data_IF_926933190760
#
_entry.id   IF_926933190760
#
_cell.length_a   1.000
_cell.length_b   1.000
_cell.length_c   1.000
_cell.angle_alpha   90.00
_cell.angle_beta   90.00
_cell.angle_gamma   90.00
#
_symmetry.space_group_name_H-M   'P 1'
#
loop_
_entity.id
_entity.type
_entity.pdbx_description
1 polymer ?
#
# COMPACT_ATOMS: atom_id res chain seq x y z
N UNK A 1 115.89 57.18 -24.34
CA UNK A 1 115.58 55.58 -25.48
C UNK A 1 113.79 55.77 -25.35
N UNK A 2 112.91 55.26 -26.50
CA UNK A 2 111.81 55.53 -27.02
C UNK A 2 111.23 54.72 -26.12
N UNK A 3 109.72 54.67 -25.28
CA UNK A 3 109.54 54.10 -24.98
C UNK A 3 108.05 53.56 -25.75
N UNK A 4 107.69 52.67 -26.24
CA UNK A 4 106.64 52.36 -27.36
C UNK A 4 105.44 51.79 -26.58
N UNK A 5 104.47 52.35 -26.48
CA UNK A 5 102.84 51.91 -25.97
C UNK A 5 102.36 50.80 -26.64
N UNK A 6 101.77 49.41 -25.62
CA UNK A 6 101.12 48.54 -26.94
C UNK A 6 99.91 49.29 -26.94
N UNK A 7 99.30 48.39 -28.18
CA UNK A 7 98.07 48.86 -28.85
C UNK A 7 96.76 48.08 -28.05
N UNK A 8 95.65 48.62 -27.74
CA UNK A 8 94.30 47.64 -27.19
C UNK A 8 94.04 46.81 -28.06
N UNK A 9 93.72 45.42 -28.33
CA UNK A 9 93.10 44.49 -28.58
C UNK A 9 91.61 44.53 -28.87
N UNK A 10 90.52 45.30 -29.81
CA UNK A 10 89.66 45.24 -29.79
C UNK A 10 88.92 43.82 -30.60
N UNK A 11 88.13 43.04 -29.33
CA UNK A 11 87.63 41.80 -29.92
C UNK A 11 85.93 41.87 -30.42
N UNK A 12 86.03 41.35 -31.36
CA UNK A 12 84.53 41.66 -32.45
C UNK A 12 83.46 40.91 -31.18
N UNK A 13 82.62 41.44 -30.52
CA UNK A 13 80.91 41.00 -30.34
C UNK A 13 79.96 40.05 -31.05
N UNK A 14 80.64 39.12 -31.69
CA UNK A 14 79.43 38.39 -32.28
C UNK A 14 78.21 38.14 -31.51
N UNK A 15 77.14 39.06 -31.91
CA UNK A 15 75.58 38.46 -30.77
C UNK A 15 75.11 37.44 -31.43
N UNK A 16 75.20 36.80 -30.62
CA UNK A 16 74.20 35.13 -31.25
C UNK A 16 73.36 35.27 -30.50
N UNK A 17 72.17 35.55 -31.17
CA UNK A 17 70.66 35.55 -31.21
C UNK A 17 70.15 34.59 -31.01
N UNK A 18 69.82 33.90 -29.14
CA UNK A 18 69.53 32.75 -28.66
C UNK A 18 67.90 32.98 -29.20
N UNK A 19 67.08 32.48 -30.19
CA UNK A 19 65.92 31.78 -30.25
C UNK A 19 65.85 30.38 -29.38
N UNK A 20 65.30 30.75 -28.06
CA UNK A 20 65.23 29.34 -27.63
C UNK A 20 63.09 29.18 -28.17
N UNK A 21 63.25 28.36 -29.06
CA UNK A 21 61.78 27.72 -28.94
C UNK A 21 61.75 26.91 -27.62
N UNK A 22 60.85 27.11 -26.67
CA UNK A 22 60.17 26.67 -26.06
C UNK A 22 59.22 24.97 -26.04
N UNK A 23 60.22 23.82 -25.47
CA UNK A 23 59.81 22.40 -25.79
C UNK A 23 58.76 22.21 -25.17
N UNK A 24 57.37 22.57 -25.77
CA UNK A 24 55.96 23.07 -26.02
C UNK A 24 55.40 21.15 -25.32
N UNK A 25 55.94 20.24 -25.83
CA UNK A 25 55.71 18.82 -25.43
C UNK A 25 55.28 18.03 -24.05
N UNK A 26 56.09 18.93 -22.93
CA UNK A 26 56.71 18.34 -21.85
C UNK A 26 55.90 19.11 -20.97
N UNK A 27 55.28 20.26 -21.11
CA UNK A 27 54.67 20.89 -19.99
C UNK A 27 52.85 20.81 -20.35
N UNK A 28 52.72 20.26 -21.64
CA UNK A 28 51.35 19.62 -21.86
C UNK A 28 51.21 18.28 -21.25
N UNK A 29 52.07 17.42 -21.26
CA UNK A 29 51.75 16.26 -20.30
C UNK A 29 51.54 16.48 -18.81
N UNK A 30 52.79 17.37 -18.27
CA UNK A 30 52.57 17.74 -17.34
C UNK A 30 51.04 18.32 -17.18
N UNK A 31 50.47 19.13 -17.32
CA UNK A 31 49.20 19.76 -17.48
C UNK A 31 48.27 18.52 -17.31
N UNK A 32 48.11 17.67 -18.25
CA UNK A 32 47.52 16.02 -18.23
C UNK A 32 47.65 15.33 -16.96
N UNK A 33 48.62 14.95 -16.40
CA UNK A 33 48.73 14.46 -15.39
C UNK A 33 48.15 15.26 -13.80
N UNK A 34 48.94 16.50 -13.84
CA UNK A 34 47.75 17.14 -12.73
C UNK A 34 46.41 17.36 -12.76
N UNK A 35 46.00 16.95 -14.02
CA UNK A 35 44.27 17.27 -14.23
C UNK A 35 44.11 15.93 -14.15
N UNK A 36 44.79 14.70 -14.37
CA UNK A 36 44.42 13.37 -13.75
C UNK A 36 44.13 13.24 -12.30
N UNK A 37 45.51 13.91 -11.65
CA UNK A 37 45.86 13.76 -10.08
C UNK A 37 44.54 14.76 -9.75
N UNK A 38 44.53 15.91 -9.88
CA UNK A 38 42.92 16.02 -9.16
C UNK A 38 41.70 15.48 -9.51
N UNK A 39 41.34 14.97 -10.33
CA UNK A 39 40.19 13.56 -10.58
C UNK A 39 40.85 12.69 -9.67
N UNK A 40 41.35 11.84 -9.78
CA UNK A 40 41.75 10.92 -8.91
C UNK A 40 41.25 11.41 -7.42
N UNK A 41 41.93 12.31 -6.72
CA UNK A 41 41.80 12.92 -5.56
C UNK A 41 40.37 13.60 -5.28
N UNK A 42 39.78 13.82 -6.27
CA UNK A 42 38.58 14.58 -6.28
C UNK A 42 37.92 13.37 -5.86
N UNK A 43 37.70 11.80 -6.97
CA UNK A 43 37.22 11.03 -6.44
C UNK A 43 37.31 10.17 -5.23
N UNK A 44 38.21 10.09 -4.72
CA UNK A 44 38.93 9.64 -3.23
C UNK A 44 38.47 10.51 -2.28
N UNK A 45 37.98 12.00 -2.61
CA UNK A 45 37.17 12.24 -1.11
C UNK A 45 35.96 12.66 -1.41
N UNK A 46 34.82 12.24 -2.48
CA UNK A 46 33.91 11.45 -2.86
C UNK A 46 33.27 10.57 -2.21
N UNK A 47 34.17 9.80 -2.47
CA UNK A 47 34.26 8.02 -1.93
C UNK A 47 34.06 8.09 -0.59
N UNK A 48 35.23 9.06 0.30
CA UNK A 48 35.28 9.32 1.98
C UNK A 48 34.16 10.05 2.13
N UNK A 49 33.52 10.37 1.50
CA UNK A 49 32.68 11.30 2.08
C UNK A 49 31.24 10.81 1.92
N UNK A 50 31.18 9.73 0.60
CA UNK A 50 29.65 9.31 0.96
C UNK A 50 30.02 7.99 1.98
N UNK A 51 31.30 7.36 2.22
CA UNK A 51 31.06 6.37 3.09
C UNK A 51 31.02 7.04 4.98
N UNK A 52 30.79 8.06 4.58
CA UNK A 52 31.23 8.97 6.02
C UNK A 52 29.52 8.64 7.05
N UNK A 53 30.11 9.00 8.48
CA UNK A 53 28.94 9.11 9.33
C UNK A 53 28.33 10.06 9.49
N UNK A 54 28.40 11.07 8.79
CA UNK A 54 27.53 12.43 7.38
C UNK A 54 26.33 12.06 7.44
N UNK A 55 26.28 10.93 6.15
CA UNK A 55 25.31 10.99 5.73
C UNK A 55 24.48 9.47 6.11
N UNK A 56 24.60 9.22 7.85
CA UNK A 56 23.62 8.34 8.27
C UNK A 56 22.76 8.65 8.07
N UNK A 57 21.74 7.79 8.43
CA UNK A 57 19.90 8.15 8.55
C UNK A 57 19.87 8.67 9.81
N UNK A 58 19.31 9.24 9.97
CA UNK A 58 19.29 10.16 11.96
C UNK A 58 17.72 10.04 12.18
N UNK A 59 17.00 10.13 10.65
CA UNK A 59 15.07 9.55 11.21
C UNK A 59 14.75 8.91 10.46
N UNK A 60 13.77 8.24 11.03
CA UNK A 60 12.01 7.61 10.44
C UNK A 60 11.02 7.82 10.60
N UNK A 61 10.57 8.78 9.95
CA UNK A 61 9.20 9.06 10.13
C UNK A 61 7.89 8.13 9.54
N UNK A 62 6.83 7.45 10.37
CA UNK A 62 5.67 6.46 10.31
C UNK A 62 4.64 7.02 10.40
N UNK A 63 3.97 7.25 9.38
CA UNK A 63 2.15 8.09 9.42
C UNK A 63 1.56 6.62 9.14
N UNK A 64 0.08 6.57 9.29
CA UNK A 64 -0.97 5.90 8.73
C UNK A 64 -0.79 4.97 9.61
N UNK A 65 -0.44 4.85 10.83
CA UNK A 65 -0.22 3.61 11.57
C UNK A 65 -1.34 3.08 12.36
N UNK A 66 -2.54 2.53 12.39
CA UNK A 66 -3.61 2.85 13.11
C UNK A 66 -3.35 0.91 14.35
N UNK A 67 -3.25 0.12 12.98
CA UNK A 67 -2.96 -1.20 13.91
C UNK A 67 -1.82 -2.04 14.63
N UNK A 68 -0.39 -1.32 13.29
CA UNK A 68 0.75 -1.69 13.72
C UNK A 68 1.33 -0.39 14.52
N UNK A 69 2.24 -1.07 15.61
CA UNK A 69 3.10 0.28 16.58
C UNK A 69 4.14 0.74 15.09
N UNK A 70 4.68 1.96 15.51
CA UNK A 70 5.70 2.67 14.75
C UNK A 70 7.03 1.64 14.38
N UNK A 71 7.88 0.46 15.74
CA UNK A 71 8.32 0.29 15.63
C UNK A 71 8.41 -1.56 15.02
N UNK A 72 7.00 -1.69 14.78
CA UNK A 72 6.98 -2.29 14.21
C UNK A 72 7.45 -2.57 12.18
N UNK A 73 7.15 -1.28 11.84
CA UNK A 73 7.04 -0.76 10.92
C UNK A 73 8.26 -0.91 10.48
N UNK A 74 9.38 -0.26 10.97
CA UNK A 74 10.58 0.08 10.89
C UNK A 74 11.65 -1.07 11.04
N UNK A 75 11.04 -2.10 11.90
CA UNK A 75 11.74 -3.40 11.94
C UNK A 75 11.38 -3.91 10.61
N UNK A 76 10.00 -3.97 10.11
CA UNK A 76 9.54 -4.61 8.64
C UNK A 76 10.42 -3.89 7.59
N UNK A 77 10.63 -2.52 7.94
CA UNK A 77 11.57 -1.96 6.52
C UNK A 77 12.81 -1.99 6.98
N UNK A 78 13.30 -2.99 7.86
CA UNK A 78 15.17 -2.86 8.00
C UNK A 78 15.76 -2.45 7.90
N UNK A 79 15.38 -0.61 7.95
CA UNK A 79 16.14 0.13 8.42
C UNK A 79 16.31 0.89 9.57
N UNK A 80 17.87 1.00 10.18
CA UNK A 80 18.43 1.56 10.80
C UNK A 80 19.42 2.78 11.19
N UNK A 81 18.79 3.44 12.29
CA UNK A 81 19.04 4.81 12.21
C UNK A 81 20.28 4.56 13.01
N UNK A 82 21.57 5.77 12.47
CA UNK A 82 23.11 6.21 12.88
C UNK A 82 23.37 5.01 12.47
N UNK A 83 23.00 3.87 11.38
CA UNK A 83 24.30 2.95 10.81
C UNK A 83 23.38 2.57 9.25
N UNK A 84 23.00 2.92 8.73
CA UNK A 84 22.21 3.24 7.57
C UNK A 84 23.14 4.42 6.62
N UNK A 85 23.36 4.17 5.46
CA UNK A 85 23.59 5.63 4.60
C UNK A 85 22.93 5.83 4.30
N UNK A 86 22.14 7.04 3.81
CA UNK A 86 20.69 7.47 3.14
C UNK A 86 20.31 7.13 1.81
N UNK A 87 21.62 7.16 1.02
CA UNK A 87 21.66 7.17 -0.19
C UNK A 87 21.90 5.50 -1.13
N UNK A 88 22.44 4.44 0.20
CA UNK A 88 22.20 2.99 -0.18
C UNK A 88 20.46 2.92 0.24
N UNK A 89 19.67 3.49 1.13
CA UNK A 89 18.57 3.39 0.94
C UNK A 89 17.20 2.52 -0.15
N UNK A 90 17.31 1.93 -0.28
CA UNK A 90 16.42 1.68 -1.50
C UNK A 90 14.73 1.52 -0.88
N UNK A 91 14.10 2.99 -1.58
CA UNK A 91 12.68 2.75 -1.53
C UNK A 91 11.80 1.86 -2.11
N UNK A 92 12.12 1.35 -2.48
CA UNK A 92 11.27 0.62 -3.74
C UNK A 92 11.90 -1.17 -2.59
N UNK A 93 12.64 -1.28 -2.02
CA UNK A 93 12.88 -3.05 -1.24
C UNK A 93 12.50 -2.71 -0.02
N UNK A 94 12.50 -1.28 0.88
CA UNK A 94 11.70 -0.80 1.73
C UNK A 94 10.38 -0.76 2.02
N UNK A 95 9.39 -0.31 0.58
CA UNK A 95 8.43 -0.58 0.45
C UNK A 95 8.16 -1.75 0.41
N UNK A 96 8.32 -2.70 -0.44
CA UNK A 96 8.20 -4.29 -0.63
C UNK A 96 8.58 -5.18 0.48
N UNK A 97 9.00 -4.76 1.38
CA UNK A 97 9.39 -5.31 2.78
C UNK A 97 8.18 -5.09 4.02
N UNK A 98 7.42 -3.94 3.90
CA UNK A 98 6.53 -3.29 4.25
C UNK A 98 5.02 -3.42 4.17
N UNK A 99 4.83 -4.10 2.42
CA UNK A 99 3.65 -4.42 1.92
C UNK A 99 3.75 -6.05 2.00
N UNK A 100 4.75 -6.86 2.67
CA UNK A 100 4.48 -7.85 3.44
C UNK A 100 3.36 -8.16 4.61
N UNK A 101 3.41 -7.62 5.57
CA UNK A 101 2.54 -7.27 6.38
C UNK A 101 0.96 -6.91 6.20
N UNK A 102 0.52 -8.01 6.49
CA UNK A 102 -0.59 -8.29 6.58
C UNK A 102 -1.64 -7.33 6.51
N UNK A 103 -2.16 -6.06 7.55
CA UNK A 103 -2.74 -4.91 7.36
C UNK A 103 -2.44 -4.20 6.65
N UNK A 104 -1.01 -4.02 5.66
CA UNK A 104 -0.60 -2.83 4.83
C UNK A 104 -1.15 -3.31 3.45
N UNK A 105 -2.22 -2.06 2.77
CA UNK A 105 -3.12 -1.88 1.73
C UNK A 105 -1.99 -1.52 0.67
N UNK A 106 -1.20 -0.21 1.06
CA UNK A 106 -0.01 0.25 0.22
C UNK A 106 0.86 1.16 1.29
N UNK A 107 2.35 1.26 0.63
CA UNK A 107 2.97 1.81 1.38
C UNK A 107 3.73 2.98 0.54
N UNK A 108 4.01 4.45 0.62
CA UNK A 108 4.83 5.01 0.24
C UNK A 108 6.34 5.28 1.25
N UNK A 109 7.75 5.57 0.43
CA UNK A 109 8.25 5.50 0.95
C UNK A 109 9.15 6.44 0.39
N UNK A 110 9.47 7.96 1.37
CA UNK A 110 10.37 9.02 0.42
C UNK A 110 11.96 9.25 1.01
N UNK A 111 12.75 9.46 0.21
CA UNK A 111 14.05 10.09 1.30
C UNK A 111 14.22 11.30 1.20
N UNK A 112 14.39 11.79 2.21
CA UNK A 112 14.98 13.47 1.95
C UNK A 112 16.41 13.19 2.38
N UNK A 113 17.38 13.35 1.42
CA UNK A 113 18.95 13.44 1.68
C UNK A 113 19.40 14.17 2.65
N UNK A 114 18.86 15.64 2.28
CA UNK A 114 19.42 17.34 3.14
C UNK A 114 19.08 16.75 4.61
N UNK A 115 17.78 16.54 4.89
CA UNK A 115 17.65 16.08 6.45
C UNK A 115 17.60 14.77 6.85
N UNK A 116 18.05 13.85 5.89
CA UNK A 116 19.05 12.90 6.51
C UNK A 116 17.84 11.76 7.26
N UNK A 117 16.40 11.49 6.89
CA UNK A 117 15.47 11.57 6.86
C UNK A 117 14.09 10.12 6.08
N UNK A 118 14.16 9.30 6.28
CA UNK A 118 12.88 7.95 5.44
C UNK A 118 12.07 8.58 5.97
N UNK A 119 10.89 8.99 5.07
CA UNK A 119 9.21 9.33 5.34
C UNK A 119 8.98 8.01 5.05
N UNK A 120 8.09 7.29 5.44
CA UNK A 120 7.06 5.61 5.27
C UNK A 120 5.97 6.21 6.06
N UNK A 121 4.45 6.65 4.58
CA UNK A 121 3.30 6.64 4.91
C UNK A 121 2.52 5.42 4.64
N UNK A 122 1.77 5.03 5.27
CA UNK A 122 1.18 4.08 5.19
C UNK A 122 -0.15 4.01 4.80
N UNK A 123 -1.23 3.07 4.69
CA UNK A 123 -2.52 3.08 4.36
C UNK A 123 -2.89 1.85 4.78
N UNK A 124 -3.27 1.53 5.83
CA UNK A 124 -3.65 -0.03 6.68
C UNK A 124 -5.54 -0.63 6.03
N UNK A 125 -5.46 -1.56 5.93
CA UNK A 125 -6.63 -2.50 5.70
C UNK A 125 -7.71 -2.39 6.80
N UNK A 126 -8.76 -2.15 6.32
CA UNK A 126 -10.33 -2.23 7.30
C UNK A 126 -10.91 -3.55 7.25
N UNK A 127 -11.12 -4.27 8.48
CA UNK A 127 -11.80 -5.02 8.93
C UNK A 127 -13.15 -4.51 8.03
N UNK A 128 -13.76 -5.76 6.88
CA UNK A 128 -15.06 -5.64 6.67
C UNK A 128 -16.06 -6.29 6.32
N UNK A 129 -15.65 -7.51 6.61
CA UNK A 129 -16.84 -8.68 6.12
C UNK A 129 -16.10 -9.79 7.31
N UNK A 130 -16.85 -10.75 7.67
CA UNK A 130 -16.55 -12.07 7.83
C UNK A 130 -16.81 -12.92 7.32
N UNK A 131 -15.63 -14.27 6.95
CA UNK A 131 -16.25 -15.46 6.31
C UNK A 131 -15.90 -16.60 7.18
N UNK A 132 -17.51 -17.42 7.40
CA UNK A 132 -17.39 -18.80 8.31
C UNK A 132 -16.40 -19.60 7.63
N UNK A 133 -15.23 -20.45 8.07
CA UNK A 133 -14.94 -21.22 7.54
C UNK A 133 -13.82 -22.45 8.80
N UNK A 134 -13.88 -23.79 7.94
CA UNK A 134 -13.04 -24.48 8.95
C UNK A 134 -11.80 -24.72 8.53
N UNK A 135 -10.33 -24.53 9.52
CA UNK A 135 -9.36 -24.48 9.82
C UNK A 135 -8.90 -25.76 10.27
N UNK A 136 -8.48 -26.56 9.81
CA UNK A 136 -7.86 -27.93 10.31
C UNK A 136 -9.01 -29.07 10.57
N UNK A 137 -9.71 -28.75 11.93
CA UNK A 137 -10.86 -29.05 12.39
C UNK A 137 -11.91 -28.25 13.63
N UNK A 138 -11.56 -27.12 13.63
CA UNK A 138 -12.21 -26.11 14.12
C UNK A 138 -12.97 -25.18 13.46
N UNK A 139 -14.33 -24.65 13.46
CA UNK A 139 -15.18 -24.17 12.99
C UNK A 139 -14.70 -22.18 13.62
N UNK A 140 -14.14 -21.28 12.21
CA UNK A 140 -13.50 -20.32 12.63
C UNK A 140 -14.30 -18.92 11.55
N UNK A 141 -13.95 -17.60 11.98
CA UNK A 141 -14.45 -16.75 11.25
C UNK A 141 -13.10 -16.28 10.43
N UNK A 142 -13.03 -16.14 8.91
CA UNK A 142 -12.00 -15.23 8.62
C UNK A 142 -12.34 -14.28 8.71
N UNK A 143 -11.94 -12.87 8.76
CA UNK A 143 -12.25 -11.41 8.65
C UNK A 143 -11.26 -10.75 7.47
N UNK A 144 -12.01 -10.32 6.69
CA UNK A 144 -11.19 -9.97 5.27
C UNK A 144 -11.77 -8.64 5.09
N UNK A 145 -10.93 -7.54 4.29
CA UNK A 145 -10.91 -6.74 4.22
C UNK A 145 -12.03 -6.36 2.68
N UNK A 146 -12.37 -4.94 2.11
CA UNK A 146 -13.43 -4.61 1.02
C UNK A 146 -12.96 -4.86 -0.17
N UNK A 147 -11.52 -6.07 -0.28
CA UNK A 147 -10.80 -6.27 -1.63
C UNK A 147 -10.96 -7.93 -1.90
N UNK A 148 -11.18 -8.74 -0.31
CA UNK A 148 -11.21 -9.76 0.14
C UNK A 148 -10.20 -10.41 0.06
N UNK A 149 -9.02 -9.75 0.89
CA UNK A 149 -7.53 -10.17 1.60
C UNK A 149 -8.10 -10.94 3.24
N UNK A 150 -7.34 -11.33 3.62
CA UNK A 150 -7.88 -12.34 4.77
C UNK A 150 -7.07 -11.43 5.77
N UNK A 151 -7.26 -10.97 6.58
CA UNK A 151 -6.42 -10.26 7.56
C UNK A 151 -5.95 -11.04 8.92
N UNK A 152 -7.01 -11.72 9.26
CA UNK A 152 -6.69 -12.50 10.85
C UNK A 152 -7.93 -13.58 11.00
N UNK A 153 -8.02 -15.04 11.79
CA UNK A 153 -9.11 -15.53 11.87
C UNK A 153 -9.04 -15.34 13.28
N UNK A 154 -10.66 -15.42 13.41
CA UNK A 154 -11.50 -15.14 14.80
C UNK A 154 -12.25 -16.44 14.69
N UNK A 155 -12.08 -16.57 16.87
CA UNK A 155 -13.02 -17.55 17.32
C UNK A 155 -14.78 -17.35 17.40
N UNK A 156 -15.20 -17.94 17.64
CA UNK A 156 -16.89 -17.47 17.65
C UNK A 156 -17.11 -16.75 18.98
N UNK A 157 -16.68 -17.27 19.65
CA UNK A 157 -16.54 -16.76 21.22
C UNK A 157 -16.13 -14.95 20.98
N UNK A 158 -15.14 -14.72 20.14
CA UNK A 158 -15.21 -13.19 20.29
C UNK A 158 -15.66 -12.10 19.14
N UNK A 159 -16.20 -12.76 18.22
CA UNK A 159 -17.36 -12.33 17.49
C UNK A 159 -18.55 -11.86 17.99
N UNK A 160 -18.57 -11.98 19.39
CA UNK A 160 -20.31 -11.42 19.80
C UNK A 160 -20.05 -9.77 19.89
N UNK A 161 -18.48 -9.85 19.91
CA UNK A 161 -18.36 -7.91 19.97
C UNK A 161 -18.03 -7.22 18.98
N UNK A 162 -18.02 -7.84 17.51
CA UNK A 162 -17.43 -7.22 16.50
C UNK A 162 -18.90 -7.69 15.70
N UNK A 163 -19.82 -6.51 15.07
CA UNK A 163 -20.83 -6.74 14.05
C UNK A 163 -20.73 -6.62 12.75
N UNK A 164 -19.79 -7.82 12.14
CA UNK A 164 -19.26 -7.96 10.89
C UNK A 164 -20.62 -8.70 9.90
N UNK A 165 -20.72 -7.97 8.79
CA UNK A 165 -20.81 -8.65 7.91
C UNK A 165 -20.93 -9.94 7.52
N UNK A 166 -21.69 -11.50 7.51
CA UNK A 166 -20.92 -12.93 7.23
C UNK A 166 -21.46 -12.66 5.65
N UNK A 167 -19.86 -12.87 4.86
CA UNK A 167 -20.21 -13.45 3.55
C UNK A 167 -19.61 -14.77 3.17
N UNK A 168 -20.93 -15.81 2.40
CA UNK A 168 -20.63 -17.17 1.89
C UNK A 168 -19.48 -16.93 1.13
N UNK A 169 -18.32 -17.84 1.75
CA UNK A 169 -16.95 -17.98 0.80
C UNK A 169 -16.45 -19.36 1.81
N UNK A 170 -14.84 -19.53 1.25
CA UNK A 170 -14.17 -20.95 1.28
C UNK A 170 -12.96 -20.23 2.04
N UNK A 171 -12.68 -20.93 2.55
CA UNK A 171 -11.55 -20.72 3.76
C UNK A 171 -10.07 -20.68 3.03
N UNK A 172 -9.45 -19.93 3.15
CA UNK A 172 -8.41 -19.21 2.72
C UNK A 172 -6.68 -19.04 3.61
N UNK A 173 -6.07 -18.85 3.12
CA UNK A 173 -4.43 -18.40 4.44
C UNK A 173 -4.67 -17.21 4.39
N UNK A 174 -3.95 -16.66 5.47
CA UNK A 174 -3.71 -15.52 6.17
C UNK A 174 -2.59 -15.22 4.95
N UNK A 175 -3.23 -13.42 4.88
CA UNK A 175 -2.63 -12.47 3.80
C UNK A 175 -2.86 -12.62 2.06
N UNK A 176 -3.58 -14.35 2.25
CA UNK A 176 -4.67 -14.33 0.50
C UNK A 176 -5.62 -13.63 0.20
N UNK A 177 -5.76 -13.31 -0.95
CA UNK A 177 -6.53 -12.48 -1.38
C UNK A 177 -7.97 -13.93 -2.47
N UNK A 178 -8.88 -13.51 -1.63
CA UNK A 178 -10.42 -14.54 -1.54
C UNK A 178 -10.67 -14.02 -2.95
N UNK A 179 -10.22 -14.65 -4.25
CA UNK A 179 -10.76 -14.53 -5.91
C UNK A 179 -11.75 -14.82 -6.61
N UNK A 180 -12.39 -15.38 -5.44
CA UNK A 180 -13.74 -16.31 -5.85
C UNK A 180 -15.12 -15.09 -6.76
N UNK A 181 -15.62 -15.96 -7.09
CA UNK A 181 -16.22 -14.64 -7.72
C UNK A 181 -17.94 -14.57 -6.46
N UNK A 182 -18.54 -15.66 -5.84
CA UNK A 182 -19.24 -15.62 -4.87
C UNK A 182 -18.47 -14.70 -3.53
N UNK A 183 -17.89 -14.36 -3.20
CA UNK A 183 -16.88 -13.72 -2.37
C UNK A 183 -16.85 -11.62 -2.84
N UNK A 184 -16.48 -11.70 -3.92
CA UNK A 184 -16.34 -10.50 -4.81
C UNK A 184 -17.87 -9.78 -5.52
N UNK A 185 -18.23 -11.02 -5.72
CA UNK A 185 -20.17 -10.44 -5.32
C UNK A 185 -20.47 -9.71 -4.12
N UNK A 186 -20.39 -10.86 -3.23
CA UNK A 186 -20.77 -10.45 -1.47
C UNK A 186 -20.15 -9.55 -1.00
N UNK A 187 -18.87 -9.24 -0.91
CA UNK A 187 -18.65 -7.79 -1.12
C UNK A 187 -19.00 -6.57 -1.69
N UNK A 188 -19.24 -5.98 -2.81
CA UNK A 188 -19.34 -5.74 -3.78
C UNK A 188 -21.15 -5.01 -3.48
N UNK A 189 -21.88 -6.39 -2.90
CA UNK A 189 -23.26 -6.13 -2.60
C UNK A 189 -23.11 -5.67 -1.18
N UNK A 190 -22.23 -5.68 0.02
CA UNK A 190 -22.06 -5.03 0.98
C UNK A 190 -21.50 -3.42 0.69
N UNK A 191 -20.29 -2.96 0.22
CA UNK A 191 -20.28 -2.15 -0.67
C UNK A 191 -21.17 -0.55 -0.98
N UNK A 192 -22.10 -1.55 -1.97
CA UNK A 192 -23.35 -0.65 -2.55
C UNK A 192 -24.49 -0.25 -1.27
N UNK A 193 -24.66 -1.42 -0.62
CA UNK A 193 -25.80 -1.45 0.55
C UNK A 193 -25.52 0.24 1.82
N UNK A 194 -23.65 -0.07 1.98
CA UNK A 194 -23.20 0.99 2.60
C UNK A 194 -23.19 2.27 2.14
N UNK A 195 -23.22 2.15 0.76
CA UNK A 195 -22.91 3.59 -0.71
C UNK A 195 -24.15 3.85 -0.74
N UNK A 196 -25.53 3.07 -0.66
CA UNK A 196 -26.72 3.52 -1.15
C UNK A 196 -27.68 3.48 -0.26
N UNK A 197 -27.67 2.20 0.85
CA UNK A 197 -29.20 2.08 1.74
C UNK A 197 -28.24 1.71 2.75
N UNK A 198 -27.13 2.86 3.22
CA UNK A 198 -26.81 2.77 5.23
C UNK A 198 -27.62 2.77 5.88
N UNK A 199 -28.38 3.25 6.04
CA UNK A 199 -29.41 2.50 7.34
C UNK A 199 -30.34 1.30 7.34
N UNK A 200 -29.75 0.62 6.11
CA UNK A 200 -30.19 -1.51 6.21
C UNK A 200 -28.65 -2.01 6.50
N UNK A 201 -27.38 -0.74 6.70
CA UNK A 201 -26.15 -1.85 6.79
C UNK A 201 -25.96 -1.87 8.37
N UNK A 202 -26.72 -1.64 9.43
CA UNK A 202 -26.82 -1.61 10.69
C UNK A 202 -27.37 -2.81 10.86
N UNK A 203 -28.49 -3.36 10.04
CA UNK A 203 -29.32 -4.41 10.35
C UNK A 203 -28.73 -5.96 9.31
N UNK A 204 -27.95 -5.80 8.85
CA UNK A 204 -27.57 -6.31 7.99
C UNK A 204 -26.48 -7.62 9.00
N UNK A 205 -26.77 -8.65 8.45
CA UNK A 205 -25.99 -10.13 9.17
C UNK A 205 -25.07 -10.94 8.50
N UNK A 206 -26.26 -11.50 7.04
CA UNK A 206 -25.23 -12.05 6.13
C UNK A 206 -25.40 -11.39 4.71
N UNK A 207 -24.59 -12.08 3.72
CA UNK A 207 -24.91 -12.06 2.57
C UNK A 207 -24.28 -13.29 2.19
N UNK A 208 -25.09 -14.18 0.98
CA UNK A 208 -24.86 -15.65 0.30
C UNK A 208 -25.03 -15.03 -1.47
N UNK A 209 -23.59 -14.91 -2.04
CA UNK A 209 -24.12 -15.35 -3.27
C UNK A 209 -23.25 -16.39 -3.96
N UNK A 210 -23.79 -17.52 -3.57
CA UNK A 210 -23.50 -18.86 -4.11
C UNK A 210 -24.58 -18.95 -5.15
N UNK A 211 -25.58 -18.57 -5.41
CA UNK A 211 -26.51 -18.86 -6.06
C UNK A 211 -26.08 -18.45 -7.36
N UNK A 212 -26.79 -19.03 -8.62
CA UNK A 212 -26.31 -18.36 -9.93
C UNK A 212 -27.66 -17.34 -9.92
N UNK A 213 -26.62 -16.19 -10.67
CA UNK A 213 -27.29 -15.07 -10.91
C UNK A 213 -28.38 -14.38 -9.61
N UNK A 214 -28.05 -15.13 -8.09
CA UNK A 214 -29.19 -14.70 -7.32
C UNK A 214 -28.50 -14.67 -6.00
N UNK A 215 -28.75 -13.50 -5.01
CA UNK A 215 -27.98 -12.83 -3.79
C UNK A 215 -28.97 -12.95 -2.72
N UNK A 216 -28.78 -13.56 -2.18
CA UNK A 216 -29.34 -14.25 -0.55
C UNK A 216 -28.68 -13.22 0.51
N UNK A 217 -29.58 -11.84 0.88
CA UNK A 217 -29.46 -11.05 1.85
C UNK A 217 -30.30 -11.38 3.07
N UNK A 218 -29.72 -11.16 4.15
CA UNK A 218 -30.52 -11.50 5.80
C UNK A 218 -29.97 -10.44 6.54
N UNK A 219 -31.52 -9.73 6.99
CA UNK A 219 -31.72 -8.66 8.05
C UNK A 219 -32.22 -9.18 9.29
N UNK A 220 -31.95 -8.83 10.06
CA UNK A 220 -31.72 -9.25 12.01
C UNK A 220 -33.74 -9.69 11.51
N UNK A 221 -34.28 -8.79 11.04
CA UNK A 221 -35.81 -8.65 11.92
C UNK A 221 -36.63 -8.50 10.22
N UNK A 222 -36.33 -9.34 9.23
CA UNK A 222 -36.72 -9.57 8.15
C UNK A 222 -36.81 -10.56 7.29
N UNK A 223 -37.26 -11.28 6.40
CA UNK A 223 -37.47 -12.62 5.48
C UNK A 223 -36.58 -12.36 4.67
N UNK A 224 -35.91 -13.73 3.98
CA UNK A 224 -35.08 -13.73 3.59
C UNK A 224 -35.08 -12.57 1.97
N UNK A 225 -33.84 -11.86 1.55
CA UNK A 225 -34.30 -10.92 1.18
C UNK A 225 -33.38 -11.82 -0.52
N UNK A 226 -34.18 -11.81 -0.92
CA UNK A 226 -33.45 -12.17 -2.89
C UNK A 226 -32.75 -10.97 -3.73
N UNK A 227 -31.91 -10.70 -3.89
CA UNK A 227 -31.68 -9.45 -5.11
C UNK A 227 -30.81 -10.45 -6.22
N UNK A 228 -31.02 -9.65 -7.31
CA UNK A 228 -30.43 -10.22 -8.34
C UNK A 228 -28.78 -9.53 -8.80
N UNK A 229 -28.50 -10.52 -9.15
CA UNK A 229 -26.95 -10.29 -9.57
C UNK A 229 -26.54 -8.95 -10.43
N UNK A 230 -27.20 -9.36 -11.68
CA UNK A 230 -27.20 -8.63 -12.91
C UNK A 230 -28.23 -7.07 -12.48
N UNK A 231 -29.13 -6.95 -11.51
CA UNK A 231 -29.50 -5.75 -11.63
C UNK A 231 -29.27 -5.19 -10.11
N UNK A 232 -28.12 -5.23 -9.45
CA UNK A 232 -27.82 -5.57 -8.20
C UNK A 232 -28.01 -4.02 -7.51
N UNK A 233 -28.00 -2.75 -8.20
CA UNK A 233 -28.35 -1.20 -8.01
C UNK A 233 -29.51 -1.22 -7.97
N UNK A 234 -30.35 -1.47 -8.93
CA UNK A 234 -31.90 -1.59 -8.67
C UNK A 234 -32.39 -2.13 -7.52
N UNK A 235 -32.06 -3.74 -7.36
CA UNK A 235 -32.76 -4.31 -6.33
C UNK A 235 -32.33 -3.65 -5.41
N UNK A 236 -30.90 -2.92 -5.04
CA UNK A 236 -30.53 -2.44 -3.37
C UNK A 236 -31.20 -0.92 -3.33
N UNK A 237 -31.81 -0.67 -4.38
CA UNK A 237 -32.65 0.81 -4.49
C UNK A 237 -33.85 0.17 -3.86
N UNK A 238 -34.89 -0.15 -4.44
CA UNK A 238 -35.65 -0.79 -4.21
C UNK A 238 -36.34 -1.54 -2.92
N UNK A 239 -35.18 -2.54 -2.12
CA UNK A 239 -34.80 -2.59 -0.66
C UNK A 239 -34.67 -1.86 0.37
N UNK A 240 -34.52 -0.73 -0.34
CA UNK A 240 -34.01 0.91 0.60
C UNK A 240 -35.22 1.28 0.95
N UNK A 241 -36.10 1.65 -0.20
CA UNK A 241 -37.62 1.96 -0.44
C UNK A 241 -38.12 1.36 0.55
N UNK A 242 -38.58 -0.24 0.60
CA UNK A 242 -39.03 -0.72 0.92
C UNK A 242 -38.33 -0.49 2.48
N UNK A 243 -37.94 -1.11 2.71
CA UNK A 243 -37.21 -0.68 4.57
C UNK A 243 -37.69 0.58 4.79
N UNK A 244 -37.69 1.85 4.10
CA UNK A 244 -37.97 2.93 4.92
C UNK A 244 -39.77 3.36 4.93
N UNK A 245 -40.19 2.62 4.34
CA UNK A 245 -41.66 2.29 4.34
C UNK A 245 -41.86 1.39 4.93
N UNK A 246 -41.17 0.57 5.49
CA UNK A 246 -41.51 -0.62 7.12
C UNK A 246 -41.21 0.33 8.24
N UNK A 247 -40.37 0.83 8.29
CA UNK A 247 -39.91 1.97 9.73
C UNK A 247 -40.83 3.06 9.47
N UNK A 248 -41.55 3.37 8.64
CA UNK A 248 -42.74 4.48 8.26
C UNK A 248 -43.97 3.77 9.11
N UNK A 249 -44.42 2.51 8.68
CA UNK A 249 -45.39 1.94 9.37
C UNK A 249 -45.22 1.12 10.66
N UNK A 250 -45.24 2.09 11.85
CA UNK A 250 -45.28 1.60 13.32
C UNK A 250 -45.67 0.51 13.80
N UNK A 251 -46.58 -0.50 12.38
CA UNK A 251 -47.42 -1.27 12.72
C UNK A 251 -47.22 -2.46 11.56
N UNK A 252 -46.14 -3.09 11.28
CA UNK A 252 -45.36 -4.33 10.83
C UNK A 252 -45.43 -5.36 11.84
N UNK A 253 -47.14 -5.68 11.56
CA UNK A 253 -47.66 -7.44 11.76
C UNK A 253 -46.47 -8.32 11.29
N UNK A 254 -45.59 -8.64 11.81
CA UNK A 254 -44.28 -9.27 11.54
C UNK A 254 -44.94 -9.96 10.20
N UNK A 255 -44.24 -9.60 8.93
CA UNK A 255 -44.64 -10.61 8.03
C UNK A 255 -43.80 -11.72 7.58
N UNK A 256 -44.65 -12.97 8.27
CA UNK A 256 -43.69 -13.66 8.31
C UNK A 256 -44.29 -14.35 6.75
N UNK A 257 -43.51 -13.87 5.60
CA UNK A 257 -43.33 -14.74 4.52
C UNK A 257 -41.44 -15.28 4.70
N UNK A 258 -41.99 -16.48 3.95
CA UNK A 258 -40.42 -17.22 4.07
C UNK A 258 -39.38 -16.29 3.18
N UNK A 259 -39.51 -15.64 1.86
CA UNK A 259 -38.53 -14.78 1.53
C UNK A 259 -39.45 -13.56 0.95
N UNK A 260 -38.57 -12.20 0.45
CA UNK A 260 -39.02 -11.20 -0.12
C UNK A 260 -37.87 -10.79 -1.58
N UNK A 261 -38.55 -10.99 -2.84
CA UNK A 261 -37.91 -11.24 -3.50
C UNK A 261 -38.08 -9.71 -4.85
N UNK A 262 -36.60 -9.01 -4.60
CA UNK A 262 -36.36 -7.92 -5.65
C UNK A 262 -35.69 -7.71 -6.93
N UNK A 263 -35.82 -9.32 -7.29
CA UNK A 263 -34.80 -9.74 -8.60
C UNK A 263 -35.40 -8.97 -9.75
N UNK A 264 -37.04 -8.59 -9.89
CA UNK A 264 -37.81 -8.18 -10.98
C UNK A 264 -38.03 -6.71 -10.67
N UNK A 265 -38.08 -5.94 -11.96
CA UNK A 265 -37.88 -4.34 -11.94
C UNK A 265 -39.48 -4.28 -11.68
N UNK A 266 -39.73 -3.25 -10.77
CA UNK A 266 -40.67 -2.46 -10.05
C UNK A 266 -41.94 -3.27 -9.63
N UNK A 267 -41.90 -5.12 -9.28
CA UNK A 267 -42.13 -5.43 -8.13
C UNK A 267 -41.56 -6.22 -6.97
N UNK A 268 -42.47 -6.20 -5.84
CA UNK A 268 -41.50 -7.24 -4.62
C UNK A 268 -42.52 -8.33 -4.50
N UNK A 269 -42.43 -9.40 -4.41
CA UNK A 269 -42.83 -10.63 -4.44
C UNK A 269 -42.65 -10.90 -2.68
N UNK A 270 -43.73 -11.22 -2.11
CA UNK A 270 -43.83 -11.95 -0.43
C UNK A 270 -44.09 -13.27 -0.95
N UNK A 271 -43.22 -14.02 -0.97
CA UNK A 271 -43.88 -16.17 -0.56
C UNK A 271 -44.16 -16.04 1.07
N UNK A 272 -45.31 -16.38 0.67
CA UNK A 272 -45.78 -17.41 1.92
C UNK A 272 -45.42 -18.88 2.18
N UNK A 273 -45.34 -18.79 3.12
CA UNK A 273 -44.90 -20.67 3.75
C UNK A 273 -46.32 -21.16 3.75
N UNK A 274 -47.16 -21.93 3.17
CA UNK A 274 -47.92 -22.78 2.96
C UNK A 274 -47.94 -23.47 4.52
N UNK A 275 -48.50 -22.86 5.25
CA UNK A 275 -49.24 -24.27 6.61
C UNK A 275 -49.42 -25.20 5.60
N UNK A 276 -48.93 -26.21 5.66
CA UNK A 276 -49.00 -27.84 5.99
C UNK A 276 -50.34 -27.98 6.45
N UNK A 277 -51.33 -27.97 6.55
CA UNK A 277 -52.88 -28.44 7.09
C UNK A 277 -52.40 -29.84 8.00
N UNK A 278 -52.18 -29.73 9.61
CA UNK A 278 -52.92 -31.47 10.14
C UNK A 278 -53.84 -31.86 9.29
#
# INVERSE_FOLDING_TARGET
MRIYAPQPHVSSFEVKSSKTQPNSKNWISQLIWLMVAIFITFLHINYIILNSTILQLKEITVQGNDHYPRDKIIDSAKLYINHDLIHHVSEKEVKSHIEKLIYIEKATVSKHYLRKTVSINITERKKTAKIPCIIGKKPVFMIVDQYGYVLEYSNLVDLSRDPLVEITGEGAELGSQLASNQVQIGLKTLDLIKKRAGEIFTELNSIDASGPNRISVRLRNMPLILLSSDQLVLGINQLKLFYQHLKREKSVNKQTGTYLDFRFKGAVYLMERKQDGN
#
